data_IF_068513927433
#
_entry.id   IF_068513927433
#
_cell.length_a   1.000
_cell.length_b   1.000
_cell.length_c   1.000
_cell.angle_alpha   90.00
_cell.angle_beta   90.00
_cell.angle_gamma   90.00
#
_symmetry.space_group_name_H-M   'P 1'
#
loop_
_entity.id
_entity.type
_entity.pdbx_description
1 polymer ?
#
# COMPACT_ATOMS: atom_id res chain seq x y z
N UNK A 1 -32.93 37.43 -2.27
CA UNK A 1 -33.20 36.05 -2.64
C UNK A 1 -32.20 35.23 -2.81
N UNK A 2 -32.23 33.90 -2.09
CA UNK A 2 -31.53 32.89 -2.14
C UNK A 2 -31.48 32.19 -3.21
N UNK A 3 -30.48 30.91 -3.73
CA UNK A 3 -30.59 30.04 -4.90
C UNK A 3 -31.75 29.02 -4.02
N UNK A 4 -32.62 28.85 -5.13
CA UNK A 4 -33.99 27.68 -4.40
C UNK A 4 -33.09 26.33 -4.26
N UNK A 5 -33.71 25.33 -3.57
CA UNK A 5 -32.88 24.27 -2.74
C UNK A 5 -33.31 23.40 -4.32
N UNK A 6 -31.90 22.91 -5.12
CA UNK A 6 -31.76 21.92 -5.95
C UNK A 6 -31.88 22.55 -7.89
N UNK A 7 -31.31 23.76 -7.31
CA UNK A 7 -31.09 24.78 -8.23
C UNK A 7 -29.86 25.73 -7.93
N UNK A 8 -29.36 24.83 -7.44
CA UNK A 8 -27.53 25.37 -7.14
C UNK A 8 -26.37 24.93 -8.43
N UNK A 9 -25.54 25.71 -9.00
CA UNK A 9 -24.40 25.52 -10.26
C UNK A 9 -24.00 24.60 -9.98
N UNK A 10 -24.14 23.70 -9.31
CA UNK A 10 -23.62 21.93 -9.02
C UNK A 10 -25.02 21.14 -9.31
N UNK A 11 -25.95 21.01 -9.82
CA UNK A 11 -27.11 19.76 -9.13
C UNK A 11 -26.39 18.57 -8.92
N UNK A 12 -25.48 18.06 -9.43
CA UNK A 12 -25.03 16.85 -9.89
C UNK A 12 -23.56 16.29 -8.24
N UNK A 13 -23.62 17.10 -7.19
CA UNK A 13 -22.59 17.82 -6.59
C UNK A 13 -21.21 17.58 -6.83
N UNK A 14 -20.12 17.25 -6.11
CA UNK A 14 -19.13 17.01 -6.02
C UNK A 14 -19.16 15.40 -6.68
N UNK A 15 -18.43 15.04 -8.19
CA UNK A 15 -18.32 13.60 -8.53
C UNK A 15 -17.62 12.72 -7.44
N UNK A 16 -18.55 11.62 -7.01
CA UNK A 16 -18.05 10.55 -6.18
C UNK A 16 -16.35 10.25 -6.66
N UNK A 17 -15.70 9.98 -5.64
CA UNK A 17 -14.06 9.57 -6.38
C UNK A 17 -13.14 11.09 -6.44
N UNK A 18 -13.41 12.20 -6.50
CA UNK A 18 -12.39 13.13 -6.99
C UNK A 18 -11.75 13.00 -5.72
N UNK A 19 -10.28 13.25 -5.71
CA UNK A 19 -9.63 13.32 -4.22
C UNK A 19 -9.60 14.61 -4.35
N UNK A 20 -9.93 14.88 -2.57
CA UNK A 20 -9.63 15.98 -1.55
C UNK A 20 -8.63 16.68 -2.53
N UNK A 21 -9.10 18.14 -2.36
CA UNK A 21 -8.19 19.09 -3.14
C UNK A 21 -6.83 19.25 -2.04
N UNK A 22 -7.33 19.35 -0.79
CA UNK A 22 -6.02 19.56 0.56
C UNK A 22 -5.42 18.50 0.22
N UNK A 23 -5.86 17.01 -0.04
CA UNK A 23 -5.07 16.22 0.12
C UNK A 23 -4.11 15.91 -1.10
N UNK A 24 -4.43 16.06 -2.63
CA UNK A 24 -3.41 16.83 -3.08
C UNK A 24 -2.72 17.83 -3.13
N UNK A 25 -3.18 18.82 -2.31
CA UNK A 25 -1.62 19.88 -2.24
C UNK A 25 -0.60 19.24 -1.14
N UNK A 26 -1.44 18.72 0.28
CA UNK A 26 -0.15 17.87 1.02
C UNK A 26 0.98 17.09 0.41
N UNK A 27 0.62 16.08 -0.62
CA UNK A 27 1.19 15.13 -1.35
C UNK A 27 2.15 15.54 -1.96
N UNK A 28 1.64 16.70 -2.86
CA UNK A 28 2.84 17.61 -3.86
C UNK A 28 3.60 18.21 -2.75
N UNK A 29 3.49 18.80 -1.68
CA UNK A 29 4.57 19.75 -0.91
C UNK A 29 5.47 18.58 -0.44
N UNK A 30 4.41 17.18 -0.03
CA UNK A 30 5.55 16.04 0.31
C UNK A 30 6.68 15.70 -0.45
N UNK A 31 6.25 15.67 -1.82
CA UNK A 31 7.18 15.11 -2.82
C UNK A 31 8.18 16.60 -3.06
N UNK A 32 7.77 17.38 -3.02
CA UNK A 32 8.72 18.61 -3.21
C UNK A 32 9.35 18.99 -2.13
N UNK A 33 8.92 18.85 -0.61
CA UNK A 33 9.91 18.47 0.32
C UNK A 33 10.90 17.19 0.12
N UNK A 34 10.54 16.08 -0.27
CA UNK A 34 11.38 15.18 -0.57
C UNK A 34 12.70 15.38 -1.74
N UNK A 35 11.73 15.83 -2.98
CA UNK A 35 13.13 16.38 -3.67
C UNK A 35 13.60 17.26 -3.32
N UNK A 36 13.49 18.26 -2.63
CA UNK A 36 14.34 19.41 -2.47
C UNK A 36 15.52 19.24 -1.31
N UNK A 37 15.18 18.76 -0.46
CA UNK A 37 15.96 18.04 0.57
C UNK A 37 16.71 17.00 -0.10
N UNK A 38 16.95 16.11 -0.99
CA UNK A 38 17.46 15.30 -1.21
C UNK A 38 19.39 15.65 -1.54
N UNK A 39 19.68 16.78 -2.33
CA UNK A 39 20.76 17.33 -2.23
C UNK A 39 21.82 17.44 -0.65
N UNK A 40 20.95 17.95 0.23
CA UNK A 40 20.98 17.70 1.54
C UNK A 40 21.30 16.25 2.25
N UNK A 41 20.34 15.31 1.89
CA UNK A 41 20.21 14.38 2.53
C UNK A 41 21.78 13.64 1.85
N UNK A 42 21.91 13.39 0.71
CA UNK A 42 23.19 13.08 0.28
C UNK A 42 24.61 13.48 0.63
N UNK A 43 24.55 15.16 1.09
CA UNK A 43 25.91 15.54 1.99
C UNK A 43 26.08 14.63 3.27
N UNK A 44 24.44 14.99 3.97
CA UNK A 44 24.13 14.27 5.82
C UNK A 44 25.09 12.78 5.37
N UNK A 45 24.53 11.98 4.43
CA UNK A 45 24.89 10.88 4.47
C UNK A 45 26.72 11.13 4.18
N UNK A 46 27.29 11.39 3.84
CA UNK A 46 28.96 11.81 3.57
C UNK A 46 29.30 12.05 4.63
N UNK A 47 28.37 12.79 5.88
CA UNK A 47 28.92 13.47 6.73
C UNK A 47 29.22 12.26 7.84
N UNK A 48 28.21 11.27 7.84
CA UNK A 48 27.63 10.19 8.48
C UNK A 48 29.04 9.23 8.96
N UNK A 49 28.34 8.59 10.23
CA UNK A 49 29.91 7.81 10.43
C UNK A 49 29.77 6.53 10.07
N UNK A 50 31.09 6.17 9.63
CA UNK A 50 31.46 4.83 8.61
C UNK A 50 30.07 3.76 8.58
N UNK A 51 29.88 3.71 10.28
CA UNK A 51 28.91 2.44 10.75
C UNK A 51 27.48 3.05 10.43
N UNK A 52 26.97 4.14 10.37
CA UNK A 52 25.61 4.61 10.11
C UNK A 52 25.73 4.61 8.53
N UNK A 53 26.53 5.11 7.94
CA UNK A 53 26.61 4.81 6.57
C UNK A 53 26.24 3.49 5.70
N UNK A 54 26.95 2.08 6.41
CA UNK A 54 26.78 0.95 5.68
C UNK A 54 24.91 0.80 6.65
N UNK A 55 24.51 1.07 7.62
CA UNK A 55 23.29 0.96 7.67
C UNK A 55 22.22 1.39 7.33
N UNK A 56 22.50 2.66 6.71
CA UNK A 56 21.30 3.84 5.84
C UNK A 56 22.20 2.34 4.61
N UNK A 57 22.77 2.47 3.71
CA UNK A 57 23.07 1.58 2.54
C UNK A 57 22.25 0.35 2.60
N UNK A 58 22.29 -0.42 4.03
CA UNK A 58 21.69 -1.99 4.06
C UNK A 58 20.11 -1.24 3.92
N UNK A 59 19.77 -0.38 4.17
CA UNK A 59 18.43 0.26 4.49
C UNK A 59 17.81 0.28 3.03
N UNK A 60 18.80 0.81 2.45
CA UNK A 60 17.92 1.22 0.44
C UNK A 60 18.50 0.63 -0.01
N UNK A 61 18.97 -0.66 0.05
CA UNK A 61 19.43 -1.85 -0.57
C UNK A 61 17.99 -2.77 -0.86
N UNK A 62 17.25 -2.64 0.20
CA UNK A 62 16.08 -3.07 0.53
C UNK A 62 14.75 -2.81 -0.43
N UNK A 63 14.88 -1.48 -0.93
CA UNK A 63 13.67 -0.98 -2.08
C UNK A 63 14.94 -1.04 -3.14
N UNK A 64 16.22 -1.22 -3.87
CA UNK A 64 16.78 -1.28 -4.77
C UNK A 64 16.90 -2.42 -5.31
N UNK A 65 16.86 -3.54 -4.24
CA UNK A 65 17.24 -5.10 -4.61
C UNK A 65 15.65 -5.87 -4.51
N UNK A 66 15.24 -6.58 -5.46
CA UNK A 66 14.22 -7.31 -5.04
C UNK A 66 14.62 -8.66 -4.17
N UNK A 67 13.98 -8.24 -2.63
CA UNK A 67 14.16 -9.34 -2.16
C UNK A 67 13.37 -10.10 -1.91
N UNK A 68 13.40 -11.23 -1.91
CA UNK A 68 12.42 -12.34 -1.71
C UNK A 68 11.31 -11.84 -0.32
N UNK A 69 10.40 -11.63 -0.97
CA UNK A 69 9.35 -11.31 0.06
C UNK A 69 9.48 -12.91 0.90
N UNK A 70 9.00 -12.48 2.25
CA UNK A 70 8.80 -13.62 3.03
C UNK A 70 7.56 -13.98 2.71
N UNK A 71 7.41 -15.34 2.27
CA UNK A 71 5.68 -15.61 1.54
C UNK A 71 5.37 -15.89 3.24
N UNK A 72 4.44 -14.87 3.49
CA UNK A 72 3.42 -14.89 4.57
C UNK A 72 2.93 -15.68 3.44
N UNK A 73 2.51 -16.93 3.60
CA UNK A 73 1.20 -17.62 2.79
C UNK A 73 -0.16 -17.41 3.58
N UNK A 74 -0.33 -15.87 3.55
CA UNK A 74 -1.74 -15.32 4.02
C UNK A 74 -2.07 -15.61 2.47
N UNK A 75 -2.68 -17.23 2.48
CA UNK A 75 -3.79 -17.27 2.27
C UNK A 75 -5.50 -16.49 2.05
N UNK A 76 -5.27 -15.54 1.38
CA UNK A 76 -6.58 -14.68 1.26
C UNK A 76 -7.93 -15.69 1.30
N UNK A 77 -8.18 -15.82 2.59
CA UNK A 77 -9.65 -16.75 2.84
C UNK A 77 -10.36 -16.17 2.49
N UNK A 78 -10.52 -14.72 2.51
CA UNK A 78 -11.43 -13.60 2.72
C UNK A 78 -11.98 -13.07 1.25
N UNK A 79 -11.13 -13.85 0.25
CA UNK A 79 -10.97 -13.33 -1.13
C UNK A 79 -11.45 -14.78 -1.90
N UNK A 80 -11.83 -15.62 -1.62
CA UNK A 80 -12.25 -16.92 -1.97
C UNK A 80 -13.95 -17.17 -1.65
N UNK A 81 -14.85 -17.85 -3.03
CA UNK A 81 -16.05 -17.60 -2.80
C UNK A 81 -16.14 -18.62 -1.93
N UNK A 82 -17.76 -18.91 -1.02
CA UNK A 82 -18.16 -20.02 -0.41
C UNK A 82 -17.79 -21.79 -0.92
N UNK A 83 -18.20 -21.49 -2.68
CA UNK A 83 -18.24 -22.83 -2.98
C UNK A 83 -16.83 -23.25 -3.24
N UNK A 84 -15.59 -22.52 -3.45
CA UNK A 84 -14.50 -22.69 -3.54
C UNK A 84 -13.59 -23.50 -1.74
N UNK A 85 -14.71 -22.71 -0.92
CA UNK A 85 -13.93 -23.03 0.49
C UNK A 85 -14.19 -24.29 0.68
N UNK A 86 -15.80 -24.75 0.32
CA UNK A 86 -16.53 -26.04 0.34
C UNK A 86 -15.34 -27.23 -0.43
N UNK A 87 -15.16 -26.77 -1.45
CA UNK A 87 -14.50 -27.76 -2.84
C UNK A 87 -13.15 -27.88 -1.87
N UNK A 88 -12.52 -26.94 -1.06
CA UNK A 88 -11.56 -27.22 -0.18
C UNK A 88 -11.21 -27.79 0.62
N UNK A 89 -12.43 -27.89 1.65
CA UNK A 89 -13.15 -28.30 3.03
C UNK A 89 -13.59 -30.31 2.40
N UNK A 90 -14.19 -30.31 1.56
CA UNK A 90 -14.04 -31.61 0.93
C UNK A 90 -13.24 -32.33 0.46
N UNK A 91 -12.21 -31.67 0.17
CA UNK A 91 -10.94 -32.59 -0.67
C UNK A 91 -10.04 -32.69 0.31
N UNK A 92 -9.90 -31.77 1.79
CA UNK A 92 -9.28 -32.35 2.87
C UNK A 92 -9.81 -33.41 3.58
N UNK A 93 -11.29 -33.59 3.93
CA UNK A 93 -11.70 -34.20 4.46
C UNK A 93 -11.93 -35.73 4.26
N UNK A 94 -12.02 -35.92 2.53
CA UNK A 94 -11.54 -36.86 1.87
C UNK A 94 -10.07 -37.78 1.53
N UNK A 95 -9.05 -36.47 1.94
CA UNK A 95 -7.92 -37.01 2.20
C UNK A 95 -7.59 -37.73 3.36
N UNK A 96 -7.98 -37.03 4.48
CA UNK A 96 -8.37 -38.01 6.02
C UNK A 96 -8.49 -39.32 6.04
N UNK A 97 -9.26 -39.75 5.17
CA UNK A 97 -10.65 -40.59 5.67
C UNK A 97 -9.68 -41.61 4.53
N UNK A 98 -8.80 -41.36 2.89
CA UNK A 98 -7.81 -42.50 2.89
C UNK A 98 -6.71 -42.83 3.59
N UNK A 99 -6.37 -41.94 4.86
CA UNK A 99 -5.21 -42.31 5.70
C UNK A 99 -5.49 -43.29 7.00
N UNK A 100 -7.04 -43.80 7.19
CA UNK A 100 -7.60 -44.31 7.90
C UNK A 100 -7.68 -46.31 7.63
N UNK A 101 -7.16 -46.19 6.51
CA UNK A 101 -7.31 -47.80 6.28
C UNK A 101 -5.95 -48.23 5.60
#
# INVERSE_FOLDING_TARGET
MGLQKGNTNNPNGRPKGKPNKATGSIRQRINAFLSDNWEQMEKDFEALEPKDRLLFYEKLMQYGVPKLQSTSLSTNYDLMTDEQLNFIIEKLLSHEQTTEN
#
